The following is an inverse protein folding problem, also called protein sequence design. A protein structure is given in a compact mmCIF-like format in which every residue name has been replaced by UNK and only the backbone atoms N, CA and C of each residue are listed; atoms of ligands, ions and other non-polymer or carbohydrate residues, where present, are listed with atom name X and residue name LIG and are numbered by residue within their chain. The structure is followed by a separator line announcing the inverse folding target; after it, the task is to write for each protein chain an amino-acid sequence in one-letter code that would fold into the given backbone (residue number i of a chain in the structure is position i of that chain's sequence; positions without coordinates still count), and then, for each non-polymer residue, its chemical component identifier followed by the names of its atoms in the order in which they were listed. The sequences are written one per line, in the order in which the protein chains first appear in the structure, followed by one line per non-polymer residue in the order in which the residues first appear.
data_IF_997933207407
#
_entry.id   IF_997933207407
#
_cell.length_a   1.000
_cell.length_b   1.000
_cell.length_c   1.000
_cell.angle_alpha   90.00
_cell.angle_beta   90.00
_cell.angle_gamma   90.00
#
_symmetry.space_group_name_H-M   'P 1'
#
loop_
_entity.id
_entity.type
_entity.pdbx_description
1 polymer ?
#
# COMPACT_ATOMS: atom_id res chain seq x y z
N UNK A 1 7.01 26.47 24.85
CA UNK A 1 8.55 26.01 24.72
C UNK A 1 8.66 24.35 24.37
N UNK A 2 7.94 23.17 25.31
CA UNK A 2 8.35 21.89 24.60
C UNK A 2 8.11 21.58 23.04
N UNK A 3 6.90 22.29 22.58
CA UNK A 3 6.42 21.97 20.89
C UNK A 3 7.76 22.56 20.21
N UNK A 4 8.29 23.67 20.70
CA UNK A 4 9.73 23.76 19.75
C UNK A 4 10.66 22.89 19.69
N UNK A 5 11.20 21.80 20.55
CA UNK A 5 12.15 21.32 20.56
C UNK A 5 11.69 20.03 19.73
N UNK A 6 10.58 19.89 20.12
CA UNK A 6 10.74 18.16 18.65
C UNK A 6 10.44 18.98 17.78
N UNK A 7 9.85 19.70 17.35
CA UNK A 7 10.28 20.53 15.76
C UNK A 7 11.89 20.61 15.58
N UNK A 8 12.62 20.98 16.21
CA UNK A 8 14.15 21.36 15.93
C UNK A 8 14.93 20.16 15.97
N UNK A 9 14.55 19.08 16.79
CA UNK A 9 15.40 17.89 15.99
C UNK A 9 14.83 17.13 15.18
N UNK A 10 13.20 17.51 15.14
CA UNK A 10 12.64 16.64 13.51
C UNK A 10 12.97 17.26 12.88
N UNK A 11 13.30 18.60 12.83
CA UNK A 11 13.73 19.29 11.73
C UNK A 11 14.63 19.35 11.53
N UNK A 12 16.09 19.09 12.12
CA UNK A 12 17.50 18.77 11.93
C UNK A 12 16.93 17.48 11.34
N UNK A 13 16.30 16.53 11.62
CA UNK A 13 16.67 15.06 11.16
C UNK A 13 16.14 14.66 9.89
N UNK A 14 14.42 15.57 9.61
CA UNK A 14 14.64 15.36 8.52
C UNK A 14 15.32 16.43 7.37
N UNK A 15 15.99 17.94 7.83
CA UNK A 15 16.97 18.26 7.16
C UNK A 15 18.50 17.48 6.95
N UNK A 16 18.64 16.22 7.81
CA UNK A 16 19.94 15.51 7.50
C UNK A 16 19.49 14.63 6.59
N UNK A 17 18.01 13.98 6.72
CA UNK A 17 17.53 12.54 5.87
C UNK A 17 16.50 13.22 4.54
N UNK A 18 16.18 14.13 4.51
CA UNK A 18 15.56 14.90 3.64
C UNK A 18 15.58 16.29 2.93
N UNK A 19 16.27 16.87 3.58
CA UNK A 19 17.08 18.35 3.18
C UNK A 19 18.16 18.21 2.30
N UNK A 20 18.40 17.56 1.41
CA UNK A 20 19.57 17.34 0.51
C UNK A 20 18.64 17.73 -0.71
N UNK A 21 17.25 17.50 -0.61
CA UNK A 21 16.34 18.09 -1.37
C UNK A 21 16.24 19.29 -1.55
N UNK A 22 16.27 19.88 -0.60
CA UNK A 22 15.94 21.35 -0.37
C UNK A 22 17.18 22.18 -0.59
N UNK A 23 18.21 21.65 -0.17
CA UNK A 23 19.24 22.81 -0.39
C UNK A 23 19.94 23.15 -1.63
N UNK A 24 19.82 21.32 -2.28
CA UNK A 24 19.77 21.25 -4.03
C UNK A 24 18.76 22.65 -5.10
N UNK A 25 17.91 22.23 -4.20
CA UNK A 25 16.70 22.75 -4.90
C UNK A 25 17.02 24.54 -5.03
N UNK A 26 17.25 25.29 -4.18
CA UNK A 26 18.05 26.60 -3.23
C UNK A 26 19.40 26.73 -4.33
N UNK A 27 19.94 25.97 -4.45
CA UNK A 27 21.42 25.92 -5.30
C UNK A 27 20.72 26.32 -6.70
N UNK A 28 20.04 25.78 -7.24
CA UNK A 28 19.42 25.74 -8.54
C UNK A 28 18.84 27.10 -9.05
N UNK A 29 18.44 28.30 -8.27
CA UNK A 29 17.98 28.82 -8.03
C UNK A 29 18.87 29.95 -7.56
N UNK A 30 19.97 29.91 -7.97
CA UNK A 30 21.13 30.75 -7.77
C UNK A 30 21.78 31.21 -6.58
N UNK A 31 21.31 30.60 -4.92
CA UNK A 31 21.50 30.84 -4.00
C UNK A 31 22.61 30.30 -3.63
N UNK A 32 23.90 30.97 -3.34
CA UNK A 32 25.27 30.14 -2.84
C UNK A 32 25.08 29.51 -1.43
N UNK A 33 25.72 28.48 -1.23
CA UNK A 33 25.42 27.66 0.02
C UNK A 33 26.33 27.85 1.18
N UNK A 34 27.03 29.03 1.24
CA UNK A 34 27.91 29.98 2.15
C UNK A 34 26.92 30.21 3.24
N UNK A 35 25.80 30.62 2.94
CA UNK A 35 25.19 31.56 4.09
C UNK A 35 24.50 30.73 5.40
N UNK A 36 23.48 29.05 4.78
CA UNK A 36 22.63 28.11 5.25
C UNK A 36 23.70 27.65 6.08
N UNK A 37 24.84 27.11 5.81
CA UNK A 37 25.97 26.23 7.09
C UNK A 37 26.17 27.03 8.30
N UNK A 38 26.67 28.53 7.70
CA UNK A 38 26.70 29.53 8.77
C UNK A 38 25.18 29.49 9.79
N UNK A 39 23.83 29.73 9.35
CA UNK A 39 22.80 29.97 9.98
C UNK A 39 22.46 28.40 10.51
N UNK A 40 22.89 27.71 9.99
CA UNK A 40 22.49 26.52 10.60
C UNK A 40 22.98 26.10 11.95
N UNK A 41 24.88 26.86 11.95
CA UNK A 41 25.49 26.99 12.89
C UNK A 41 25.52 27.54 14.57
N UNK A 42 24.95 29.14 13.73
CA UNK A 42 24.13 29.97 14.82
C UNK A 42 22.87 29.67 15.31
N UNK A 43 22.39 28.96 14.82
CA UNK A 43 21.13 28.31 15.78
C UNK A 43 21.21 27.10 16.73
N UNK A 44 22.18 26.21 15.91
CA UNK A 44 22.56 25.17 17.16
C UNK A 44 23.73 25.92 18.32
N UNK A 45 24.34 27.33 18.23
CA UNK A 45 24.86 27.48 19.03
C UNK A 45 23.42 28.57 19.88
N UNK A 46 22.69 29.02 19.40
CA UNK A 46 21.69 29.45 20.04
C UNK A 46 20.55 28.02 21.15
N UNK A 47 20.52 27.43 20.43
CA UNK A 47 20.04 26.91 21.03
C UNK A 47 20.53 25.63 22.29
N UNK A 48 21.99 25.89 22.30
CA UNK A 48 23.19 25.15 23.35
C UNK A 48 22.76 26.41 24.32
N UNK A 49 23.13 27.54 23.77
CA UNK A 49 22.53 28.85 25.18
C UNK A 49 21.25 28.58 25.66
N UNK A 50 20.50 28.71 24.75
CA UNK A 50 19.05 28.36 25.79
C UNK A 50 18.94 27.13 26.61
N UNK A 51 19.92 25.90 26.33
CA UNK A 51 19.34 24.99 27.02
C UNK A 51 20.68 24.89 27.77
N UNK A 52 21.71 25.59 28.35
CA UNK A 52 22.35 26.14 29.55
C UNK A 52 21.91 26.87 30.68
N UNK A 53 20.86 27.99 30.59
CA UNK A 53 20.08 28.89 31.35
C UNK A 53 18.76 28.30 31.64
N UNK A 54 18.38 27.39 31.41
CA UNK A 54 17.05 26.68 31.72
C UNK A 54 17.93 25.57 33.46
N UNK A 55 16.52 25.77 34.08
CA UNK A 55 16.68 24.99 35.28
C UNK A 55 16.53 23.33 34.74
N UNK A 56 16.86 22.85 35.58
CA UNK A 56 16.60 21.27 35.29
C UNK A 56 15.13 21.17 35.58
N UNK A 57 14.00 21.55 34.30
CA UNK A 57 12.77 20.81 34.95
C UNK A 57 12.65 19.45 34.54
N UNK A 58 11.89 18.83 35.77
CA UNK A 58 11.11 17.44 35.43
C UNK A 58 11.06 17.32 33.82
N UNK A 59 11.59 16.50 33.48
CA UNK A 59 11.46 16.02 31.59
C UNK A 59 9.73 15.88 31.78
N UNK A 60 8.96 17.10 31.30
CA UNK A 60 7.48 16.46 31.23
C UNK A 60 6.91 15.34 31.02
N UNK A 61 5.91 15.03 31.83
CA UNK A 61 5.48 13.50 31.43
C UNK A 61 5.13 13.20 30.29
N UNK A 62 5.91 12.30 29.32
CA UNK A 62 5.44 11.38 28.57
C UNK A 62 4.51 10.56 28.71
N UNK A 63 2.99 11.45 27.63
CA UNK A 63 1.66 11.10 28.05
C UNK A 63 1.54 10.57 26.14
N UNK A 64 1.57 9.21 25.92
CA UNK A 64 1.16 8.35 24.76
C UNK A 64 -0.21 9.12 23.94
N UNK A 65 -0.55 9.03 22.72
CA UNK A 65 -1.53 9.77 22.31
C UNK A 65 -1.64 8.86 21.10
N UNK A 66 -2.27 9.41 20.32
CA UNK A 66 -2.27 9.25 18.52
C UNK A 66 -1.43 9.31 17.89
N UNK A 67 -0.54 10.69 17.84
CA UNK A 67 0.97 10.08 17.30
C UNK A 67 1.91 9.21 17.15
N UNK A 68 1.50 8.61 18.35
CA UNK A 68 2.60 7.54 18.95
C UNK A 68 2.22 6.15 18.21
N UNK A 69 1.20 5.99 17.22
CA UNK A 69 0.51 4.88 16.73
C UNK A 69 1.66 4.51 15.30
N UNK A 70 1.97 5.69 14.53
CA UNK A 70 3.26 5.14 13.93
C UNK A 70 4.49 5.79 14.80
N UNK A 71 5.03 5.81 15.68
CA UNK A 71 5.92 6.07 16.08
C UNK A 71 6.88 4.67 15.88
N UNK A 72 7.96 5.07 14.95
CA UNK A 72 9.11 3.85 15.11
C UNK A 72 9.89 3.44 16.34
N UNK A 73 9.97 4.23 17.08
CA UNK A 73 10.91 4.17 18.48
C UNK A 73 9.89 3.19 19.62
N UNK A 74 8.64 2.47 19.11
CA UNK A 74 8.08 2.21 19.67
C UNK A 74 8.17 0.67 19.98
N UNK A 75 8.79 0.34 19.03
CA UNK A 75 9.08 -1.10 18.63
C UNK A 75 10.81 -1.59 18.66
N UNK A 76 11.25 -0.94 19.24
CA UNK A 76 12.60 -0.44 19.16
C UNK A 76 13.44 -0.94 20.43
N UNK A 77 12.86 -1.86 21.31
CA UNK A 77 13.71 -2.77 22.68
C UNK A 77 14.25 -2.34 23.24
N UNK A 78 15.03 -1.04 23.16
CA UNK A 78 15.84 0.23 23.98
C UNK A 78 14.91 1.14 24.69
N UNK A 79 15.27 0.61 26.11
CA UNK A 79 14.94 2.08 27.29
C UNK A 79 15.56 3.10 26.66
N UNK A 80 15.44 3.57 25.65
CA UNK A 80 15.79 5.17 25.26
C UNK A 80 14.29 5.54 24.54
N UNK A 81 14.43 7.01 24.60
CA UNK A 81 13.11 8.26 24.32
C UNK A 81 11.45 7.96 25.30
N UNK A 82 11.33 7.94 24.48
CA UNK A 82 9.55 8.66 25.02
C UNK A 82 9.21 7.34 25.62
N UNK A 83 9.30 6.35 25.28
CA UNK A 83 8.57 5.13 25.64
C UNK A 83 9.87 4.55 26.63
N UNK A 84 11.17 5.07 27.02
CA UNK A 84 11.31 4.10 28.25
C UNK A 84 10.57 4.04 29.50
N UNK A 85 9.62 4.63 30.23
CA UNK A 85 9.09 4.90 31.41
C UNK A 85 7.80 4.35 31.47
N UNK A 86 7.62 3.70 29.84
CA UNK A 86 6.36 2.73 29.73
C UNK A 86 6.53 1.62 29.32
N UNK A 87 7.66 1.24 28.99
CA UNK A 87 8.11 -0.63 28.73
C UNK A 87 8.46 -1.06 30.22
N UNK A 88 7.30 -1.94 30.62
CA UNK A 88 7.55 -2.68 31.54
C UNK A 88 9.00 -3.21 32.08
N UNK A 89 9.48 -3.45 32.80
CA UNK A 89 10.73 -4.48 33.56
C UNK A 89 10.24 -5.63 32.92
N UNK A 90 10.38 -5.90 32.12
CA UNK A 90 10.83 -7.73 31.92
C UNK A 90 12.39 -7.36 31.37
N UNK A 91 12.54 -8.62 32.52
CA UNK A 91 13.74 -8.81 32.40
C UNK A 91 14.51 -9.93 31.19
N UNK A 92 13.52 -9.91 30.13
CA UNK A 92 13.54 -10.44 28.64
C UNK A 92 13.94 -9.57 27.74
N UNK A 93 14.12 -8.92 27.05
CA UNK A 93 14.34 -8.12 25.72
C UNK A 93 13.20 -8.36 24.65
N UNK A 94 13.29 -9.94 24.65
CA UNK A 94 12.17 -10.49 23.81
C UNK A 94 10.57 -10.35 24.09
N UNK A 95 10.53 -10.26 25.46
CA UNK A 95 9.19 -10.50 26.18
C UNK A 95 8.31 -9.08 25.58
N UNK A 96 9.06 -8.00 26.35
CA UNK A 96 8.74 -6.46 26.23
C UNK A 96 8.23 -6.07 24.22
N UNK A 97 9.20 -6.84 23.13
CA UNK A 97 8.89 -6.89 21.83
C UNK A 97 7.80 -7.05 21.86
N UNK A 98 7.01 -8.30 22.23
CA UNK A 98 5.95 -9.01 21.50
C UNK A 98 5.01 -8.78 21.55
N UNK A 99 4.51 -7.62 22.96
CA UNK A 99 3.17 -7.08 23.01
C UNK A 99 2.71 -6.19 22.18
N UNK A 100 1.68 -6.86 21.71
CA UNK A 100 0.08 -5.70 20.57
C UNK A 100 0.16 -4.96 21.82
N UNK A 101 0.46 -3.77 20.55
CA UNK A 101 0.04 -2.48 21.09
C UNK A 101 -1.72 -2.13 20.67
N UNK A 102 -2.01 -1.20 21.83
CA UNK A 102 -3.83 -1.26 21.58
C UNK A 102 -3.45 -0.67 20.31
N UNK A 103 -2.69 0.54 19.69
CA UNK A 103 -2.70 1.28 18.53
C UNK A 103 -2.87 0.27 17.17
N UNK A 104 -2.57 -1.05 17.67
CA UNK A 104 -3.00 -2.29 16.40
C UNK A 104 -4.37 -2.29 16.55
N UNK A 105 -5.13 -2.24 17.34
CA UNK A 105 -6.44 -2.36 17.25
C UNK A 105 -7.28 -1.53 16.77
N UNK A 106 -8.27 -2.15 15.68
CA UNK A 106 -9.47 -1.32 14.42
C UNK A 106 -10.22 -0.50 15.78
N UNK A 107 -10.67 0.44 14.92
CA UNK A 107 -12.03 1.22 15.57
C UNK A 107 -11.63 1.97 16.04
N UNK A 108 -12.27 2.88 16.69
CA UNK A 108 -12.80 4.18 18.06
C UNK A 108 -12.13 3.95 19.54
N UNK A 109 -12.13 4.61 20.34
CA UNK A 109 -11.58 4.48 21.71
C UNK A 109 -9.97 3.69 22.01
N UNK A 110 -8.66 3.56 20.79
CA UNK A 110 -7.51 4.00 21.71
C UNK A 110 -7.16 4.54 22.40
N UNK A 111 -7.61 6.19 22.12
CA UNK A 111 -7.37 7.35 22.87
C UNK A 111 -7.89 7.76 24.05
N UNK A 112 -9.14 6.91 24.51
CA UNK A 112 -9.61 6.35 25.72
C UNK A 112 -8.57 5.78 26.54
N UNK A 113 -8.71 4.51 25.72
CA UNK A 113 -7.55 3.61 26.82
C UNK A 113 -6.05 3.99 26.80
N UNK A 114 -5.40 4.96 25.87
CA UNK A 114 -4.43 5.49 26.87
C UNK A 114 -4.78 6.68 27.79
N UNK A 115 -5.59 7.42 28.00
CA UNK A 115 -5.91 8.41 28.99
C UNK A 115 -6.26 7.65 29.99
N UNK A 116 -7.03 6.08 30.00
CA UNK A 116 -7.01 5.53 30.94
C UNK A 116 -5.58 4.37 31.76
N UNK A 117 -4.34 5.06 30.95
CA UNK A 117 -3.30 4.28 31.07
C UNK A 117 -3.08 2.76 30.68
N UNK A 118 -4.13 2.60 29.68
CA UNK A 118 -4.11 1.09 29.23
C UNK A 118 -3.32 1.19 27.66
N UNK A 119 -1.95 0.56 27.94
CA UNK A 119 -1.22 0.68 26.27
C UNK A 119 -1.12 -0.89 25.21
N UNK A 120 -1.19 -1.97 26.22
CA UNK A 120 -1.09 -3.16 25.33
C UNK A 120 -2.48 -3.63 25.53
N UNK A 121 -2.84 -4.47 24.60
CA UNK A 121 -4.29 -5.13 24.39
C UNK A 121 -4.11 -6.38 25.76
N UNK A 122 -2.80 -6.84 26.02
CA UNK A 122 -3.29 -8.04 26.89
C UNK A 122 -3.76 -7.82 28.51
N UNK A 123 -3.72 -5.99 28.53
CA UNK A 123 -4.16 -5.26 29.75
C UNK A 123 -5.91 -5.30 29.79
N UNK A 124 -6.54 -5.85 28.27
CA UNK A 124 -7.97 -5.62 28.19
C UNK A 124 -8.41 -7.04 28.60
N UNK A 125 -9.55 -6.99 28.66
CA UNK A 125 -10.79 -8.02 28.91
C UNK A 125 -11.70 -8.37 27.40
N UNK A 126 -11.60 -9.36 27.32
CA UNK A 126 -12.25 -9.76 26.16
C UNK A 126 -13.81 -10.24 26.58
N UNK A 127 -15.03 -9.61 25.82
CA UNK A 127 -16.23 -9.94 26.43
C UNK A 127 -16.23 -11.48 25.95
N UNK A 128 -17.12 -12.14 26.39
CA UNK A 128 -17.54 -13.95 26.00
C UNK A 128 -18.63 -13.34 24.76
N UNK A 129 -17.76 -14.57 24.02
CA UNK A 129 -18.25 -15.16 22.40
C UNK A 129 -19.47 -14.08 22.17
N UNK A 130 -19.25 -13.33 20.76
CA UNK A 130 -20.10 -12.71 20.04
C UNK A 130 -20.43 -14.40 19.10
N UNK A 131 -21.51 -14.36 18.89
CA UNK A 131 -21.97 -15.10 17.70
C UNK A 131 -20.76 -14.77 16.27
N UNK A 132 -21.09 -15.81 15.49
CA UNK A 132 -20.35 -15.43 13.94
C UNK A 132 -21.23 -14.63 13.41
N UNK A 133 -20.56 -13.02 13.44
CA UNK A 133 -21.43 -11.77 12.25
C UNK A 133 -21.74 -12.70 10.99
N UNK A 134 -22.76 -11.62 10.44
CA UNK A 134 -23.02 -12.18 8.64
C UNK A 134 -21.75 -11.28 8.09
N UNK A 135 -21.41 -9.99 8.82
CA UNK A 135 -20.22 -9.74 8.76
C UNK A 135 -18.95 -9.10 9.02
N UNK A 136 -17.79 -9.12 8.91
CA UNK A 136 -16.77 -8.46 10.07
C UNK A 136 -16.57 -7.36 9.99
N UNK A 137 -17.59 -6.50 10.91
CA UNK A 137 -18.04 -5.20 10.98
C UNK A 137 -16.27 -4.75 12.48
N UNK A 138 -15.77 -3.34 11.93
CA UNK A 138 -15.28 -3.08 13.19
C UNK A 138 -14.82 -3.04 14.95
N UNK A 139 -16.53 -3.44 15.22
CA UNK A 139 -16.42 -3.75 16.61
C UNK A 139 -15.82 -5.29 16.54
N UNK A 140 -16.42 -6.18 15.89
CA UNK A 140 -16.38 -7.29 16.13
C UNK A 140 -14.74 -7.63 15.51
N UNK A 141 -13.88 -6.98 14.86
CA UNK A 141 -12.82 -7.50 14.58
C UNK A 141 -11.58 -6.78 15.90
N UNK A 142 -12.02 -5.60 16.02
CA UNK A 142 -11.79 -5.22 17.60
C UNK A 142 -11.83 -6.28 18.43
N UNK A 143 -12.94 -6.98 18.97
CA UNK A 143 -13.20 -7.52 20.06
C UNK A 143 -12.72 -8.72 19.41
N UNK A 144 -12.78 -9.67 18.16
CA UNK A 144 -11.92 -10.59 17.88
C UNK A 144 -10.28 -11.23 18.08
N UNK A 145 -9.76 -9.51 18.15
CA UNK A 145 -8.49 -8.84 18.13
C UNK A 145 -8.03 -9.14 19.24
N UNK A 146 -8.69 -8.85 20.46
CA UNK A 146 -8.41 -8.61 21.77
C UNK A 146 -8.55 -10.03 22.43
N UNK A 147 -9.25 -11.03 22.28
CA UNK A 147 -9.62 -11.94 21.88
C UNK A 147 -8.36 -13.22 21.80
N UNK A 148 -8.09 -13.10 20.53
CA UNK A 148 -6.96 -13.83 20.44
C UNK A 148 -6.06 -13.35 20.84
N UNK A 149 -5.47 -11.90 21.23
CA UNK A 149 -4.24 -11.63 21.85
C UNK A 149 -4.19 -12.06 23.68
N UNK A 150 -5.50 -12.33 24.20
CA UNK A 150 -5.70 -12.10 25.98
C UNK A 150 -5.96 -13.43 25.70
N UNK A 151 -6.78 -14.43 25.65
CA UNK A 151 -7.50 -15.30 25.57
C UNK A 151 -6.85 -16.96 25.02
N UNK A 152 -6.55 -16.53 24.02
CA UNK A 152 -6.11 -17.64 22.99
C UNK A 152 -5.16 -17.68 21.57
N UNK A 153 -3.88 -16.71 21.95
CA UNK A 153 -2.55 -16.24 21.53
C UNK A 153 -2.25 -17.52 20.17
N UNK A 154 -2.70 -18.77 20.89
CA UNK A 154 -2.48 -20.24 19.96
C UNK A 154 -3.70 -20.79 19.09
N UNK A 155 -4.68 -19.91 19.18
CA UNK A 155 -5.96 -20.31 17.94
C UNK A 155 -5.57 -20.10 17.08
N UNK A 156 -6.85 -20.72 15.72
CA UNK A 156 -6.34 -20.50 14.75
C UNK A 156 -6.77 -18.79 14.22
N UNK A 157 -5.45 -18.35 13.50
CA UNK A 157 -5.56 -17.29 13.24
C UNK A 157 -6.61 -16.20 12.33
N UNK A 158 -7.01 -16.91 11.81
CA UNK A 158 -8.05 -17.01 10.07
C UNK A 158 -9.13 -17.04 10.56
N UNK A 159 -10.36 -16.30 9.69
CA UNK A 159 -11.57 -16.46 9.64
C UNK A 159 -11.96 -15.94 7.99
N UNK A 160 -13.20 -17.03 7.59
CA UNK A 160 -13.57 -17.09 6.14
C UNK A 160 -15.27 -17.09 6.25
N UNK A 161 -16.07 -16.22 5.91
CA UNK A 161 -17.22 -16.64 5.93
C UNK A 161 -17.72 -17.26 4.73
N UNK A 162 -18.75 -18.10 5.72
CA UNK A 162 -19.34 -18.90 4.21
C UNK A 162 -19.53 -18.37 2.86
N UNK A 163 -20.52 -16.88 2.95
CA UNK A 163 -21.30 -16.33 2.37
C UNK A 163 -20.17 -15.54 1.26
N UNK A 164 -19.11 -15.10 1.66
CA UNK A 164 -18.13 -14.96 0.90
C UNK A 164 -17.49 -15.75 -0.09
N UNK A 165 -17.35 -17.49 -0.03
CA UNK A 165 -16.66 -18.25 -0.54
C UNK A 165 -18.25 -18.71 -1.46
N UNK A 166 -19.80 -18.36 -1.32
CA UNK A 166 -20.11 -18.48 -1.79
C UNK A 166 -20.54 -17.52 -2.83
N UNK A 167 -20.21 -16.23 -2.86
CA UNK A 167 -20.02 -15.11 -3.80
C UNK A 167 -19.40 -15.77 -4.67
N UNK A 168 -17.74 -16.18 -4.65
CA UNK A 168 -16.64 -16.35 -5.39
C UNK A 168 -17.15 -17.46 -6.43
N UNK A 169 -17.57 -18.40 -5.57
CA UNK A 169 -18.12 -19.68 -6.88
C UNK A 169 -19.21 -19.31 -7.58
N UNK A 170 -19.84 -18.40 -7.62
CA UNK A 170 -20.78 -17.98 -8.64
C UNK A 170 -20.23 -17.10 -9.21
N UNK A 171 -19.45 -16.42 -9.21
CA UNK A 171 -18.29 -15.47 -10.41
C UNK A 171 -18.33 -15.75 -10.95
N UNK A 172 -18.24 -15.38 -13.09
CA UNK A 172 -18.54 -15.98 -14.03
C UNK A 172 -16.58 -15.94 -14.06
N UNK A 173 -16.19 -17.42 -14.36
CA UNK A 173 -14.89 -17.46 -14.82
C UNK A 173 -14.31 -16.80 -16.27
N UNK A 174 -13.02 -16.70 -16.94
CA UNK A 174 -12.04 -16.41 -15.82
C UNK A 174 -11.65 -15.56 -15.12
N UNK A 175 -11.35 -15.16 -14.19
CA UNK A 175 -10.73 -14.35 -13.19
C UNK A 175 -9.74 -13.17 -13.58
N UNK A 176 -10.43 -11.71 -13.83
CA UNK A 176 -9.07 -11.05 -14.32
C UNK A 176 -8.86 -10.18 -13.36
N UNK A 177 -7.58 -9.81 -12.49
CA UNK A 177 -7.08 -9.15 -11.42
C UNK A 177 -6.39 -8.31 -11.73
N UNK A 178 -6.90 -6.68 -11.85
CA UNK A 178 -6.54 -5.46 -12.49
C UNK A 178 -6.31 -4.50 -11.62
N UNK A 179 -5.02 -3.61 -11.95
CA UNK A 179 -5.03 -2.73 -11.37
C UNK A 179 -3.68 -1.85 -11.91
N UNK A 180 -4.09 -0.42 -11.26
CA UNK A 180 -3.84 0.49 -12.21
C UNK A 180 -2.80 1.45 -11.64
N UNK A 181 -1.35 1.98 -12.11
CA UNK A 181 -0.37 3.01 -11.68
C UNK A 181 -1.65 4.61 -12.09
N UNK A 182 -1.22 5.30 -11.42
CA UNK A 182 -2.00 6.87 -11.89
C UNK A 182 -0.82 8.06 -11.64
N UNK A 183 -0.65 8.92 -12.05
CA UNK A 183 0.38 9.99 -12.17
C UNK A 183 -1.12 10.92 -11.48
N UNK A 184 -1.06 12.23 -10.49
CA UNK A 184 -1.83 13.13 -10.96
C UNK A 184 -0.86 14.59 -10.71
N UNK A 185 -0.69 15.56 -12.11
CA UNK A 185 -0.14 16.28 -12.43
C UNK A 185 -0.41 17.86 -11.82
N UNK A 186 0.18 18.87 -11.23
CA UNK A 186 -0.13 19.71 -10.93
C UNK A 186 -0.56 21.23 -12.05
N UNK A 187 -0.54 20.35 -13.12
CA UNK A 187 -0.59 21.39 -14.40
C UNK A 187 -1.38 20.33 -15.29
N UNK A 188 -2.56 20.59 -15.60
CA UNK A 188 -3.37 19.76 -16.23
C UNK A 188 -2.93 19.39 -17.25
N UNK A 189 -2.30 18.17 -18.28
CA UNK A 189 -1.91 17.90 -19.09
C UNK A 189 -2.55 17.82 -20.53
N UNK A 190 -4.23 18.06 -20.12
CA UNK A 190 -5.19 17.79 -21.38
C UNK A 190 -6.50 19.12 -20.82
N UNK A 191 -7.03 19.66 -21.91
CA UNK A 191 -7.48 20.45 -21.69
C UNK A 191 -8.95 20.04 -21.10
N UNK A 192 -9.67 20.70 -20.09
CA UNK A 192 -10.88 20.28 -18.97
C UNK A 192 -10.46 19.05 -18.02
N UNK A 193 -8.92 18.47 -18.41
CA UNK A 193 -8.60 18.17 -17.13
C UNK A 193 -8.66 19.12 -15.55
N UNK A 194 -8.80 18.40 -14.38
CA UNK A 194 -8.41 19.33 -13.23
C UNK A 194 -6.87 19.32 -12.44
N UNK A 195 -6.47 20.08 -11.80
CA UNK A 195 -5.12 19.89 -10.96
C UNK A 195 -4.94 18.40 -10.27
N UNK A 196 -4.29 18.11 -10.31
CA UNK A 196 -4.00 16.70 -9.83
C UNK A 196 -5.30 15.14 -10.69
N UNK A 197 -5.88 15.68 -11.44
CA UNK A 197 -6.41 14.44 -12.18
C UNK A 197 -5.61 13.62 -12.57
N UNK A 198 -6.44 11.87 -12.23
CA UNK A 198 -5.22 11.13 -12.53
C UNK A 198 -4.74 10.94 -13.70
N UNK A 199 -3.78 10.77 -14.20
CA UNK A 199 -3.29 10.35 -15.56
C UNK A 199 -2.77 8.44 -15.46
N UNK A 200 -3.43 7.81 -16.07
CA UNK A 200 -2.86 6.46 -15.91
C UNK A 200 -1.94 6.21 -16.97
N UNK A 201 -0.72 5.35 -16.51
CA UNK A 201 0.22 5.13 -17.28
C UNK A 201 0.72 3.87 -16.87
N UNK A 202 0.27 3.10 -16.16
CA UNK A 202 0.64 1.61 -16.58
C UNK A 202 -0.87 0.89 -15.67
N UNK A 203 -0.66 -0.40 -16.32
CA UNK A 203 -1.69 -1.38 -15.73
C UNK A 203 -0.87 -3.12 -15.45
N UNK A 204 -1.40 -4.12 -14.42
CA UNK A 204 -1.24 -5.08 -14.43
C UNK A 204 -2.50 -5.94 -14.38
N UNK A 205 -2.44 -7.09 -15.12
CA UNK A 205 -3.18 -7.66 -15.10
C UNK A 205 -3.21 -9.25 -15.16
N UNK A 206 -3.49 -9.72 -13.72
CA UNK A 206 -3.61 -11.51 -13.46
C UNK A 206 -4.63 -12.05 -13.87
N UNK A 207 -4.81 -13.15 -15.33
CA UNK A 207 -6.00 -13.85 -15.02
C UNK A 207 -5.82 -15.47 -14.56
N UNK A 208 -6.80 -16.17 -14.31
CA UNK A 208 -6.32 -17.12 -13.87
C UNK A 208 -8.26 -17.99 -14.31
N UNK A 209 -8.11 -18.64 -14.93
CA UNK A 209 -9.29 -19.60 -14.95
C UNK A 209 -9.99 -20.11 -13.97
N UNK A 210 -10.06 -19.82 -12.68
CA UNK A 210 -10.68 -20.10 -11.51
C UNK A 210 -10.44 -21.99 -10.80
N UNK A 211 -9.28 -22.11 -11.51
CA UNK A 211 -9.35 -23.53 -10.77
C UNK A 211 -8.33 -23.59 -9.49
N UNK A 212 -8.53 -24.16 -8.66
CA UNK A 212 -7.86 -24.10 -7.16
C UNK A 212 -7.09 -25.38 -7.05
N UNK A 213 -7.50 -26.48 -7.86
CA UNK A 213 -6.90 -28.04 -7.86
C UNK A 213 -5.58 -28.04 -7.79
N UNK A 214 -4.91 -28.87 -7.26
CA UNK A 214 -3.14 -29.05 -6.97
C UNK A 214 -3.10 -29.31 -8.56
N UNK A 215 -3.57 -29.95 -9.44
CA UNK A 215 -3.09 -30.54 -10.76
C UNK A 215 -2.18 -29.64 -11.73
N UNK A 216 -3.32 -28.38 -11.83
CA UNK A 216 -2.47 -27.52 -12.39
C UNK A 216 -3.07 -26.13 -11.96
N UNK A 217 -2.16 -25.34 -12.21
CA UNK A 217 -2.13 -23.88 -11.93
C UNK A 217 -2.38 -23.24 -13.02
N UNK A 218 -3.13 -22.25 -13.77
CA UNK A 218 -3.20 -21.78 -14.92
C UNK A 218 -3.31 -20.10 -14.74
N UNK A 219 -2.35 -19.78 -14.70
CA UNK A 219 -2.32 -18.48 -13.98
C UNK A 219 -1.20 -17.56 -15.66
N UNK A 220 -2.06 -16.84 -16.34
CA UNK A 220 -1.23 -15.53 -17.01
C UNK A 220 -0.96 -14.96 -16.89
N UNK A 221 -0.22 -13.69 -16.78
CA UNK A 221 0.11 -11.90 -16.36
C UNK A 221 0.12 -11.27 -17.95
N UNK A 222 -0.22 -9.98 -17.47
CA UNK A 222 -0.14 -9.34 -18.74
C UNK A 222 -0.50 -7.67 -18.57
N UNK A 223 0.52 -6.79 -18.55
CA UNK A 223 0.98 -5.21 -18.30
C UNK A 223 1.08 -4.62 -19.25
N UNK A 224 1.22 -3.42 -18.93
CA UNK A 224 1.77 -2.07 -19.76
C UNK A 224 2.09 -0.96 -18.79
N UNK A 225 3.20 -0.64 -19.27
CA UNK A 225 3.71 0.60 -18.86
C UNK A 225 4.33 1.17 -20.04
N UNK A 226 3.57 2.79 -19.47
CA UNK A 226 4.30 3.99 -20.51
C UNK A 226 5.80 4.65 -20.41
N UNK A 227 6.75 3.59 -20.92
CA UNK A 227 8.35 3.76 -21.22
C UNK A 227 8.63 5.03 -21.73
N UNK A 228 7.93 5.02 -23.26
CA UNK A 228 8.44 6.12 -24.12
C UNK A 228 7.54 7.36 -24.04
N UNK A 229 6.94 7.61 -23.03
CA UNK A 229 6.14 8.93 -23.13
C UNK A 229 5.35 9.04 -23.98
N UNK A 230 4.18 8.91 -24.32
CA UNK A 230 2.95 8.84 -25.40
C UNK A 230 2.51 10.04 -24.90
N UNK A 231 2.07 10.54 -26.16
CA UNK A 231 0.77 11.69 -26.16
C UNK A 231 -0.49 11.39 -25.00
N UNK A 232 -1.00 10.04 -25.08
CA UNK A 232 -1.99 9.89 -24.79
C UNK A 232 -2.17 8.82 -24.18
N UNK A 233 -1.96 8.08 -22.81
CA UNK A 233 -1.18 7.00 -22.06
C UNK A 233 -2.65 5.98 -21.73
N UNK A 234 -3.59 7.02 -21.45
CA UNK A 234 -4.88 6.38 -21.31
C UNK A 234 -5.41 5.86 -22.23
N UNK A 235 -5.48 6.56 -23.59
CA UNK A 235 -5.76 6.10 -24.70
C UNK A 235 -5.13 4.23 -25.17
N UNK A 236 -3.56 4.22 -25.00
CA UNK A 236 -3.00 3.07 -25.51
C UNK A 236 -3.10 1.95 -24.37
N UNK A 237 -3.44 2.46 -23.18
CA UNK A 237 -3.71 1.50 -22.11
C UNK A 237 -5.22 0.84 -22.30
N UNK A 238 -5.91 1.79 -22.62
CA UNK A 238 -7.67 1.41 -22.33
C UNK A 238 -8.06 0.35 -24.06
N UNK A 239 -7.21 0.82 -24.86
CA UNK A 239 -7.03 -0.21 -26.21
C UNK A 239 -6.47 -1.47 -25.87
N UNK A 240 -5.29 -1.50 -25.22
CA UNK A 240 -5.15 -2.62 -24.98
C UNK A 240 -5.87 -3.24 -23.45
N UNK A 241 -6.19 -2.86 -23.08
CA UNK A 241 -7.05 -3.49 -22.07
C UNK A 241 -8.68 -4.01 -22.96
N UNK A 242 -9.02 -3.30 -23.48
CA UNK A 242 -10.22 -3.70 -24.85
C UNK A 242 -10.08 -4.47 -25.86
N UNK A 243 -8.94 -4.22 -26.27
CA UNK A 243 -8.44 -5.40 -27.54
C UNK A 243 -8.15 -6.82 -26.89
N UNK A 244 -7.74 -6.85 -25.71
CA UNK A 244 -7.20 -8.20 -25.03
C UNK A 244 -8.25 -9.05 -25.12
N UNK A 245 -8.12 -10.36 -25.92
CA UNK A 245 -9.45 -11.42 -26.39
C UNK A 245 -9.70 -12.26 -24.75
N UNK A 246 -8.56 -12.20 -24.19
CA UNK A 246 -8.68 -12.67 -22.76
C UNK A 246 -9.99 -12.13 -21.61
N UNK A 247 -9.75 -10.86 -21.83
CA UNK A 247 -10.05 -9.99 -20.91
C UNK A 247 -11.70 -9.66 -21.88
N UNK A 248 -12.19 -10.61 -22.31
CA UNK A 248 -13.64 -10.32 -23.13
C UNK A 248 -14.85 -10.94 -22.27
N UNK A 249 -14.06 -12.18 -21.69
CA UNK A 249 -15.48 -12.92 -20.65
C UNK A 249 -14.82 -12.85 -19.16
N UNK A 250 -15.69 -13.43 -18.29
CA UNK A 250 -15.20 -13.40 -17.16
C UNK A 250 -16.01 -12.42 -15.78
N UNK A 251 -15.16 -12.36 -15.15
CA UNK A 251 -14.98 -11.17 -14.31
C UNK A 251 -13.45 -10.46 -13.68
N UNK A 252 -14.04 -9.10 -13.81
CA UNK A 252 -12.96 -8.36 -13.41
C UNK A 252 -13.02 -8.15 -12.11
N UNK A 253 -11.62 -8.43 -11.63
CA UNK A 253 -11.53 -8.43 -9.67
C UNK A 253 -10.66 -6.60 -9.58
N UNK A 254 -10.75 -6.05 -8.31
CA UNK A 254 -10.27 -5.20 -8.46
C UNK A 254 -10.02 -4.63 -7.19
N UNK A 255 -9.13 -4.07 -6.61
CA UNK A 255 -8.72 -3.44 -5.37
C UNK A 255 -9.17 -2.32 -4.92
N UNK A 256 -10.73 -1.79 -4.21
CA UNK A 256 -10.75 -0.54 -3.79
C UNK A 256 -11.36 0.19 -5.27
N UNK A 257 -12.73 1.03 -5.37
CA UNK A 257 -13.25 1.51 -6.53
C UNK A 257 -12.55 2.29 -7.65
N UNK A 258 -11.26 1.98 -7.85
CA UNK A 258 -10.47 3.59 -8.05
C UNK A 258 -10.01 3.06 -9.59
N UNK A 259 -9.94 1.34 -10.25
CA UNK A 259 -9.75 0.89 -12.06
C UNK A 259 -11.51 1.29 -12.23
N UNK A 260 -12.55 0.80 -11.86
CA UNK A 260 -13.87 1.11 -12.52
C UNK A 260 -14.02 2.57 -12.67
N UNK A 261 -13.98 3.29 -11.59
CA UNK A 261 -14.16 4.75 -11.64
C UNK A 261 -13.59 5.59 -12.48
N UNK A 262 -12.18 5.46 -12.99
CA UNK A 262 -11.31 5.71 -13.81
C UNK A 262 -11.68 5.51 -15.46
N UNK A 263 -11.73 3.57 -15.58
CA UNK A 263 -12.37 3.32 -17.05
C UNK A 263 -13.86 4.15 -17.10
N UNK A 264 -14.94 4.62 -15.58
CA UNK A 264 -15.74 5.37 -16.60
C UNK A 264 -15.62 6.87 -16.58
N UNK A 265 -14.68 7.49 -16.10
CA UNK A 265 -14.23 8.76 -16.22
C UNK A 265 -14.14 8.85 -17.99
N UNK A 266 -13.26 8.06 -18.00
CA UNK A 266 -12.55 7.55 -19.48
C UNK A 266 -13.81 7.72 -20.73
N UNK A 267 -14.73 6.86 -20.48
CA UNK A 267 -16.01 6.52 -21.31
C UNK A 267 -16.60 8.16 -21.05
N UNK A 268 -16.92 8.72 -20.09
CA UNK A 268 -17.58 9.41 -19.93
C UNK A 268 -17.01 10.26 -20.85
N UNK A 269 -15.78 10.97 -20.65
CA UNK A 269 -15.02 11.89 -21.81
C UNK A 269 -14.91 11.68 -23.18
N UNK A 270 -14.44 10.32 -23.72
CA UNK A 270 -14.44 9.98 -24.69
C UNK A 270 -15.87 9.96 -25.77
N UNK A 271 -17.14 9.93 -24.79
CA UNK A 271 -18.62 9.89 -25.23
C UNK A 271 -18.70 11.38 -25.99
N UNK A 272 -18.36 12.52 -24.92
CA UNK A 272 -18.47 13.84 -25.08
C UNK A 272 -17.71 13.99 -26.00
N UNK A 273 -16.25 14.41 -26.14
CA UNK A 273 -15.28 14.75 -26.44
C UNK A 273 -14.66 14.12 -28.14
N UNK A 274 -15.43 13.10 -28.31
CA UNK A 274 -14.71 12.15 -29.12
C UNK A 274 -13.15 11.18 -28.72
N UNK A 275 -13.22 10.00 -28.64
CA UNK A 275 -11.56 9.33 -28.54
C UNK A 275 -11.01 10.11 -29.47
N UNK A 276 -9.50 9.80 -29.03
CA UNK A 276 -8.25 9.98 -29.60
C UNK A 276 -8.32 9.41 -31.25
N UNK A 277 -7.86 9.62 -31.81
CA UNK A 277 -7.96 9.65 -33.36
C UNK A 277 -7.06 8.25 -33.41
N UNK A 278 -7.76 7.68 -34.04
CA UNK A 278 -7.29 5.99 -34.54
C UNK A 278 -7.62 4.51 -32.90
N UNK A 279 -8.42 5.74 -32.12
CA UNK A 279 -9.05 4.55 -30.93
C UNK A 279 -10.46 4.57 -31.18
N UNK A 280 -10.89 4.79 -32.00
CA UNK A 280 -13.01 4.69 -32.45
C UNK A 280 -13.23 3.12 -31.49
N UNK A 281 -12.64 2.06 -32.32
CA UNK A 281 -12.75 0.35 -31.92
C UNK A 281 -12.74 0.42 -30.27
N UNK A 282 -11.74 1.29 -29.66
CA UNK A 282 -11.42 0.67 -28.42
C UNK A 282 -12.51 1.67 -27.39
N UNK A 283 -13.22 2.51 -28.04
CA UNK A 283 -14.20 3.45 -27.25
C UNK A 283 -15.46 2.88 -27.63
N UNK A 284 -15.93 2.17 -28.76
CA UNK A 284 -16.98 1.31 -28.36
C UNK A 284 -16.68 0.27 -27.54
N UNK A 285 -15.93 -0.39 -27.86
CA UNK A 285 -16.06 -1.49 -26.23
C UNK A 285 -15.62 -1.40 -25.02
N UNK A 286 -14.95 0.15 -24.38
CA UNK A 286 -14.93 0.53 -23.33
C UNK A 286 -16.46 1.41 -23.64
N UNK A 287 -17.26 2.31 -23.89
CA UNK A 287 -19.04 1.92 -23.70
C UNK A 287 -19.10 0.99 -23.33
N UNK A 288 -19.13 -0.67 -24.12
CA UNK A 288 -19.94 -2.10 -23.89
C UNK A 288 -19.49 -2.31 -22.50
N UNK A 289 -18.33 -2.24 -21.55
CA UNK A 289 -17.55 -2.63 -20.55
C UNK A 289 -18.74 -2.05 -19.68
N UNK A 290 -18.70 0.00 -20.22
CA UNK A 290 -19.38 0.50 -18.61
C UNK A 290 -20.66 0.83 -19.21
N UNK A 291 -21.17 0.13 -19.48
CA UNK A 291 -22.84 -0.04 -20.16
C UNK A 291 -23.51 -0.51 -18.44
N UNK A 292 -24.80 0.61 -18.24
CA UNK A 292 -25.22 -0.13 -17.30
C UNK A 292 -25.84 -1.40 -16.75
N UNK A 293 -26.34 -1.94 -18.30
CA UNK A 293 -27.10 -3.24 -18.85
C UNK A 293 -26.33 -3.81 -19.40
N UNK A 294 -26.08 -4.83 -19.22
CA UNK A 294 -25.21 -5.90 -19.85
C UNK A 294 -23.41 -5.39 -19.88
N UNK A 295 -23.18 -4.56 -19.40
CA UNK A 295 -21.74 -4.32 -19.29
C UNK A 295 -20.78 -5.29 -18.38
N UNK A 296 -19.70 -5.02 -18.26
CA UNK A 296 -18.78 -5.72 -17.51
C UNK A 296 -18.67 -6.04 -16.23
N UNK A 297 -18.73 -7.58 -15.42
CA UNK A 297 -18.67 -7.44 -14.08
C UNK A 297 -17.35 -7.28 -13.54
N UNK A 298 -17.84 -5.95 -12.52
CA UNK A 298 -16.26 -5.49 -11.93
C UNK A 298 -16.93 -6.27 -10.40
N UNK A 299 -15.74 -6.83 -9.49
CA UNK A 299 -15.86 -7.09 -8.16
C UNK A 299 -14.67 -6.25 -7.66
N UNK A 300 -15.44 -5.83 -6.34
CA UNK A 300 -14.16 -5.16 -5.47
C UNK A 300 -13.58 -6.43 -4.02
N UNK A 301 -12.29 -6.36 -4.85
CA UNK A 301 -11.72 -7.78 -3.54
C UNK A 301 -11.65 -6.67 -2.25
N UNK A 302 -11.35 -5.59 -1.82
CA UNK A 302 -11.62 -5.03 -0.76
C UNK A 302 -12.82 -5.35 0.07
N UNK A 303 -13.70 -5.10 -1.01
CA UNK A 303 -15.16 -5.44 0.05
C UNK A 303 -15.04 -6.97 0.00
N UNK A 304 -14.99 -7.72 0.01
CA UNK A 304 -14.62 -9.03 0.51
C UNK A 304 -13.60 -9.08 1.22
N UNK A 305 -12.67 -8.45 1.50
CA UNK A 305 -11.23 -8.93 2.55
C UNK A 305 -12.49 -7.90 3.46
N UNK A 306 -13.02 -6.97 3.70
CA UNK A 306 -13.74 -6.20 4.74
C UNK A 306 -14.98 -7.09 5.21
N UNK A 307 -15.51 -7.63 4.76
CA UNK A 307 -17.15 -8.05 5.01
C UNK A 307 -16.73 -9.45 5.27
N UNK A 308 -15.88 -10.20 4.78
CA UNK A 308 -16.17 -11.52 4.76
C UNK A 308 -14.69 -12.24 4.78
N UNK A 309 -13.04 -11.78 5.56
CA UNK A 309 -12.44 -12.22 5.63
C UNK A 309 -11.44 -11.59 6.73
N UNK A 310 -10.57 -12.37 7.18
CA UNK A 310 -10.32 -11.94 9.16
C UNK A 310 -9.14 -12.30 8.74
N UNK A 311 -7.63 -12.41 9.49
CA UNK A 311 -6.58 -12.60 9.88
C UNK A 311 -5.98 -11.57 10.74
N UNK A 312 -5.65 -12.22 12.51
CA UNK A 312 -4.81 -11.66 12.98
C UNK A 312 -3.75 -10.73 12.99
N UNK A 313 -2.87 -11.02 11.99
CA UNK A 313 -1.22 -10.58 11.46
C UNK A 313 -1.90 -9.12 10.66
N UNK A 314 -2.91 -9.12 10.31
CA UNK A 314 -3.43 -7.99 9.49
C UNK A 314 -3.58 -6.73 10.40
N UNK A 315 -3.81 -7.09 11.73
CA UNK A 315 -4.22 -5.95 12.91
C UNK A 315 -5.00 -5.23 12.34
N UNK A 316 -6.57 -5.48 12.18
CA UNK A 316 -7.76 -4.48 11.27
C UNK A 316 -7.38 -3.89 10.32
N UNK A 317 -5.90 -3.87 9.83
CA UNK A 317 -5.85 -3.11 8.43
C UNK A 317 -6.71 -4.12 7.20
N UNK A 318 -6.53 -3.34 6.51
CA UNK A 318 -7.73 -3.82 4.84
C UNK A 318 -6.85 -4.08 3.93
N UNK A 319 -5.56 -3.33 3.55
CA UNK A 319 -4.77 -2.80 2.13
C UNK A 319 -4.07 -4.41 1.68
N UNK A 320 -3.66 -4.72 0.64
CA UNK A 320 -3.43 -5.45 0.09
C UNK A 320 -1.73 -5.90 0.83
N UNK A 321 -1.24 -5.47 1.29
CA UNK A 321 0.35 -5.39 2.28
C UNK A 321 -0.25 -6.39 3.20
N UNK A 322 -0.92 -5.84 3.88
CA UNK A 322 -1.53 -6.62 5.38
C UNK A 322 -2.22 -7.97 4.73
N UNK A 323 -2.89 -7.92 4.05
CA UNK A 323 -3.64 -9.53 3.55
C UNK A 323 -2.83 -9.65 3.04
N UNK A 324 -1.43 -10.27 1.89
CA UNK A 324 -0.34 -10.58 1.61
C UNK A 324 0.35 -11.16 3.26
N UNK A 325 0.83 -10.08 3.50
CA UNK A 325 1.69 -10.87 4.68
C UNK A 325 0.97 -12.21 5.99
N UNK A 326 -0.21 -11.93 5.80
CA UNK A 326 -1.24 -12.77 6.49
C UNK A 326 -1.44 -14.21 5.64
N UNK A 327 -1.41 -13.94 4.02
CA UNK A 327 -1.65 -15.60 3.73
C UNK A 327 -0.18 -15.90 3.44
N UNK A 328 1.01 -15.27 3.30
CA UNK A 328 2.23 -16.13 3.56
C UNK A 328 2.36 -16.76 4.77
N UNK A 329 1.78 -16.85 5.46
CA UNK A 329 1.37 -17.63 6.72
C UNK A 329 1.02 -19.32 6.43
N UNK A 330 -0.41 -19.50 5.57
CA UNK A 330 -0.92 -20.70 5.01
C UNK A 330 0.34 -21.43 4.02
N UNK A 331 0.22 -22.87 4.02
CA UNK A 331 0.91 -23.69 2.82
C UNK A 331 -0.21 -23.79 1.81
N UNK A 332 -1.17 -23.24 1.86
CA UNK A 332 -2.12 -23.42 0.93
C UNK A 332 -1.96 -22.05 -0.10
N UNK A 333 -1.81 -20.71 0.46
CA UNK A 333 -1.33 -19.67 -0.30
C UNK A 333 0.08 -19.69 -0.60
N UNK A 334 1.44 -20.19 -0.05
CA UNK A 334 2.36 -20.51 -0.41
C UNK A 334 3.03 -21.00 -1.79
N UNK A 335 2.53 -22.42 -1.81
CA UNK A 335 2.34 -23.68 -3.04
C UNK A 335 2.19 -23.07 -4.24
N UNK A 336 1.44 -21.79 -4.37
CA UNK A 336 1.63 -21.30 -6.04
C UNK A 336 2.81 -20.52 -6.01
N UNK A 337 3.27 -20.25 -5.02
CA UNK A 337 4.34 -19.08 -5.36
C UNK A 337 5.47 -20.20 -5.50
N UNK A 338 5.66 -21.53 -5.34
CA UNK A 338 6.81 -22.09 -5.30
C UNK A 338 7.12 -23.24 -6.97
N UNK A 339 5.60 -22.82 -7.40
CA UNK A 339 5.04 -23.58 -8.49
C UNK A 339 4.78 -22.64 -9.87
N UNK A 340 4.56 -21.39 -9.70
CA UNK A 340 4.34 -20.77 -10.91
C UNK A 340 6.21 -19.80 -11.34
N UNK A 341 6.04 -20.00 -12.59
CA UNK A 341 7.26 -19.31 -12.84
C UNK A 341 7.30 -17.87 -12.94
N UNK A 342 8.78 -16.97 -13.07
CA UNK A 342 8.33 -15.66 -13.06
C UNK A 342 7.73 -14.95 -13.58
N UNK A 343 7.76 -15.60 -15.21
CA UNK A 343 6.83 -14.86 -16.19
C UNK A 343 5.29 -14.74 -15.71
N UNK A 344 4.70 -15.87 -15.08
CA UNK A 344 3.57 -16.04 -14.07
C UNK A 344 3.24 -14.93 -13.47
N UNK A 345 3.92 -14.54 -12.85
CA UNK A 345 4.19 -13.97 -11.69
C UNK A 345 4.17 -12.32 -12.10
N UNK A 346 5.01 -12.28 -12.49
CA UNK A 346 5.25 -10.70 -13.48
C UNK A 346 6.65 -10.14 -12.14
N UNK A 347 7.38 -11.47 -11.88
CA UNK A 347 8.38 -11.00 -10.44
C UNK A 347 9.07 -12.17 -10.06
N UNK A 348 10.28 -12.05 -9.29
CA UNK A 348 10.68 -13.40 -8.63
C UNK A 348 10.05 -14.29 -7.68
N UNK A 349 9.45 -14.89 -7.32
CA UNK A 349 8.78 -15.74 -5.89
C UNK A 349 9.41 -15.15 -5.05
N UNK A 350 11.02 -15.47 -4.93
CA UNK A 350 11.75 -15.14 -3.51
C UNK A 350 11.58 -13.65 -2.83
N UNK A 351 11.24 -12.99 -3.98
CA UNK A 351 11.42 -11.64 -3.80
C UNK A 351 10.14 -11.26 -3.20
N UNK A 352 9.04 -12.04 -3.29
CA UNK A 352 7.91 -12.11 -2.54
C UNK A 352 8.00 -12.73 -1.03
N UNK A 353 8.30 -14.54 -1.03
CA UNK A 353 8.84 -14.83 -0.19
C UNK A 353 9.93 -14.15 1.33
N UNK A 354 10.57 -13.25 0.58
CA UNK A 354 11.71 -12.70 1.08
C UNK A 354 11.48 -11.37 1.74
N UNK A 355 10.12 -10.96 1.46
CA UNK A 355 10.10 -9.13 1.48
C UNK A 355 10.82 -8.40 0.98
N UNK A 356 11.33 -8.94 -0.30
CA UNK A 356 12.11 -8.06 -1.14
C UNK A 356 11.26 -6.75 -1.64
N UNK A 357 10.05 -6.71 -1.43
CA UNK A 357 9.01 -6.13 -2.08
C UNK A 357 8.96 -4.71 -1.13
N UNK A 358 9.03 -5.11 0.27
CA UNK A 358 8.78 -3.71 1.04
C UNK A 358 10.61 -2.79 1.16
N UNK A 359 11.66 -3.46 0.63
CA UNK A 359 12.86 -2.75 0.49
C UNK A 359 13.02 -2.28 -0.96
N UNK A 360 11.85 -2.32 -1.76
CA UNK A 360 12.33 -2.06 -3.03
C UNK A 360 12.28 -0.19 -3.14
N UNK A 361 13.17 0.52 -4.12
CA UNK A 361 12.68 1.87 -4.35
C UNK A 361 11.21 2.06 -4.94
N UNK A 362 10.82 1.10 -5.46
CA UNK A 362 9.29 1.04 -5.64
C UNK A 362 8.91 0.17 -4.34
N UNK A 363 7.59 0.69 -4.27
CA UNK A 363 7.54 -0.02 -2.64
C UNK A 363 5.92 0.08 -2.76
N UNK A 364 5.71 1.33 -2.96
CA UNK A 364 4.26 1.86 -3.28
C UNK A 364 3.93 2.83 -4.60
N UNK A 365 2.66 2.94 -4.55
CA UNK A 365 2.19 4.32 -5.37
C UNK A 365 2.54 5.44 -5.67
N UNK A 366 2.93 5.81 -3.99
CA UNK A 366 3.91 7.27 -4.68
C UNK A 366 5.20 7.19 -5.04
N UNK A 367 6.08 6.17 -4.51
CA UNK A 367 7.77 5.92 -5.10
C UNK A 367 7.39 5.34 -6.60
N UNK A 368 5.83 4.84 -7.11
CA UNK A 368 5.91 4.45 -8.77
C UNK A 368 5.56 6.01 -9.43
N UNK A 369 4.62 6.68 -8.81
CA UNK A 369 4.46 8.03 -9.08
C UNK A 369 5.71 8.63 -9.50
N UNK A 370 6.61 8.88 -8.18
CA UNK A 370 7.58 9.54 -8.11
C UNK A 370 8.77 8.77 -9.29
N UNK A 371 8.91 8.09 -9.54
CA UNK A 371 9.43 7.28 -10.18
C UNK A 371 9.27 7.11 -11.80
N UNK A 372 8.14 7.50 -11.91
CA UNK A 372 7.47 7.26 -13.41
C UNK A 372 7.28 8.90 -13.79
N UNK A 373 7.61 10.12 -12.93
CA UNK A 373 7.78 11.24 -13.18
C UNK A 373 9.17 11.56 -13.20
N UNK A 374 10.27 11.09 -12.66
CA UNK A 374 11.56 11.24 -12.43
C UNK A 374 12.40 10.84 -14.22
N UNK A 375 11.41 9.61 -14.32
CA UNK A 375 11.63 8.92 -16.15
C UNK A 375 11.66 10.12 -17.30
N UNK A 376 10.24 10.74 -17.17
CA UNK A 376 9.56 11.10 -17.96
C UNK A 376 10.26 12.83 -18.03
N UNK A 377 10.89 13.48 -16.85
CA UNK A 377 11.44 14.19 -17.04
C UNK A 377 12.87 14.00 -17.89
N UNK A 378 13.61 13.18 -17.43
CA UNK A 378 15.09 12.45 -17.68
C UNK A 378 14.74 12.58 -19.76
N UNK A 379 13.81 12.28 -19.78
CA UNK A 379 13.69 12.15 -21.36
C UNK A 379 13.33 12.74 -22.11
N UNK A 380 12.07 14.54 -21.18
CA UNK A 380 12.18 15.20 -22.04
C UNK A 380 13.56 16.37 -22.25
N UNK A 381 14.09 16.17 -21.23
CA UNK A 381 15.49 16.54 -21.14
C UNK A 381 16.24 16.65 -21.82
N UNK A 382 16.43 15.51 -22.35
CA UNK A 382 17.56 14.45 -23.31
C UNK A 382 18.81 14.20 -22.35
N UNK A 383 18.33 14.32 -21.43
CA UNK A 383 19.46 13.56 -19.92
C UNK A 383 19.41 12.01 -20.73
N UNK A 384 20.21 11.34 -21.08
CA UNK A 384 19.53 9.86 -21.20
C UNK A 384 20.35 8.93 -19.90
N UNK A 385 21.01 9.63 -19.18
CA UNK A 385 20.88 9.23 -17.66
C UNK A 385 20.81 10.21 -16.43
N UNK A 386 20.27 10.40 -15.48
CA UNK A 386 19.82 11.26 -14.01
C UNK A 386 21.18 10.92 -13.57
N UNK A 387 22.30 10.97 -14.37
CA UNK A 387 23.84 10.96 -13.57
C UNK A 387 24.61 11.54 -13.41
N UNK A 388 23.84 13.12 -13.85
CA UNK A 388 24.34 14.35 -13.19
C UNK A 388 23.86 15.54 -12.98
N UNK A 389 22.47 15.50 -12.79
CA UNK A 389 21.76 15.90 -11.86
C UNK A 389 21.55 15.56 -10.36
N UNK A 390 22.56 15.85 -9.78
CA UNK A 390 22.48 15.34 -8.13
C UNK A 390 21.04 15.02 -7.46
N UNK A 391 20.13 14.32 -8.03
CA UNK A 391 18.93 14.00 -7.11
C UNK A 391 19.72 12.73 -6.53
N UNK A 392 20.55 12.50 -5.50
CA UNK A 392 20.43 11.45 -4.72
C UNK A 392 19.46 10.99 -4.23
N UNK A 393 18.76 9.80 -4.34
CA UNK A 393 19.03 8.45 -5.21
C UNK A 393 17.68 7.87 -6.00
N UNK A 394 18.45 6.89 -6.41
CA UNK A 394 18.63 5.65 -6.17
C UNK A 394 20.08 5.24 -7.26
N UNK A 395 20.97 4.34 -6.92
CA UNK A 395 22.00 4.17 -7.87
C UNK A 395 21.72 3.05 -8.51
N UNK A 396 20.87 3.14 -9.49
CA UNK A 396 19.90 2.27 -10.24
C UNK A 396 19.79 2.81 -11.36
N UNK A 397 19.97 2.03 -12.36
CA UNK A 397 19.76 2.49 -14.44
C UNK A 397 18.06 2.55 -14.34
N UNK A 398 17.89 3.27 -15.15
CA UNK A 398 16.47 3.51 -15.71
C UNK A 398 16.03 2.43 -16.02
N UNK A 399 16.36 1.22 -16.36
CA UNK A 399 15.76 -0.34 -17.11
C UNK A 399 15.40 -1.00 -15.68
N UNK A 400 16.39 -0.49 -14.43
CA UNK A 400 15.91 -1.33 -13.23
C UNK A 400 14.51 -0.67 -12.68
N UNK A 401 14.52 0.74 -12.43
CA UNK A 401 13.21 1.21 -11.93
C UNK A 401 12.02 1.02 -12.75
N UNK A 402 12.05 0.94 -14.06
CA UNK A 402 11.10 0.35 -15.32
C UNK A 402 10.96 -0.96 -14.67
N UNK A 403 11.56 -1.77 -14.12
CA UNK A 403 11.40 -3.50 -14.17
C UNK A 403 10.71 -3.21 -12.39
N UNK A 404 11.31 -2.34 -11.76
CA UNK A 404 10.85 -2.78 -10.10
C UNK A 404 9.26 -2.12 -10.21
N UNK A 405 8.64 -0.99 -11.39
CA UNK A 405 7.52 -0.62 -11.28
C UNK A 405 7.12 -1.61 -12.06
N UNK A 406 7.09 -2.51 -12.58
CA UNK A 406 6.15 -3.57 -13.83
C UNK A 406 6.23 -4.78 -12.38
N UNK A 407 6.79 -4.96 -11.47
CA UNK A 407 6.98 -6.21 -10.41
C UNK A 407 6.08 -5.53 -9.28
N UNK A 408 6.41 -4.41 -9.33
CA UNK A 408 4.96 -3.82 -7.99
C UNK A 408 4.08 -3.47 -8.92
N UNK A 409 3.44 -3.32 -9.72
CA UNK A 409 1.93 -3.08 -10.14
C UNK A 409 1.81 -4.81 -10.30
N UNK A 410 2.49 -5.67 -10.80
CA UNK A 410 2.20 -7.26 -10.99
C UNK A 410 1.70 -7.78 -9.02
N UNK A 411 2.86 -7.52 -8.24
CA UNK A 411 2.66 -7.88 -7.09
C UNK A 411 1.13 -7.54 -6.67
N UNK A 412 0.74 -6.25 -7.00
CA UNK A 412 -0.85 -5.71 -6.72
C UNK A 412 -2.11 -6.95 -7.00
N UNK A 413 -1.58 -7.27 -8.12
CA UNK A 413 -2.50 -8.13 -8.83
C UNK A 413 -2.33 -9.70 -8.41
N UNK A 414 -1.35 -9.56 -8.11
CA UNK A 414 -0.75 -11.31 -7.71
C UNK A 414 -1.59 -11.32 -6.59
N UNK A 415 -1.39 -10.25 -5.14
CA UNK A 415 -1.76 -10.65 -4.05
C UNK A 415 -3.20 -10.58 -3.94
N UNK A 416 -4.52 -10.17 -4.96
CA UNK A 416 -5.73 -10.15 -4.90
C UNK A 416 -6.24 -11.90 -5.80
N UNK A 417 -5.14 -12.35 -6.48
CA UNK A 417 -5.06 -13.83 -7.07
C UNK A 417 -4.85 -14.53 -5.85
N UNK A 418 -3.45 -14.70 -5.22
CA UNK A 418 -3.42 -15.23 -3.88
C UNK A 418 -4.43 -15.58 -2.59
N UNK A 419 -5.16 -14.41 -2.23
CA UNK A 419 -6.44 -14.06 -1.90
C UNK A 419 -7.16 -15.22 -2.50
N UNK A 420 -7.27 -14.89 -3.42
CA UNK A 420 -8.75 -15.67 -4.43
C UNK A 420 -8.36 -17.36 -4.20
N UNK A 421 -7.40 -17.93 -4.79
CA UNK A 421 -6.54 -18.85 -4.62
C UNK A 421 -6.72 -19.52 -3.52
N UNK A 422 -6.52 -18.93 -1.98
CA UNK A 422 -6.55 -18.90 -0.99
C UNK A 422 -7.50 -19.79 -0.49
N UNK A 423 -8.68 -18.70 -0.44
CA UNK A 423 -9.90 -18.91 0.00
C UNK A 423 -11.10 -19.97 -0.42
N UNK A 424 -10.41 -20.38 -2.21
CA UNK A 424 -11.12 -21.16 -2.30
C UNK A 424 -10.73 -22.91 -2.72
N UNK A 425 -9.62 -22.54 -2.06
CA UNK A 425 -8.35 -23.60 -1.33
C UNK A 425 -9.46 -24.21 0.31
N UNK A 426 -8.68 -23.41 1.16
CA UNK A 426 -8.94 -23.32 2.48
C UNK A 426 -10.79 -24.16 2.92
N UNK A 427 -11.68 -23.30 2.02
CA UNK A 427 -13.13 -23.39 1.95
C UNK A 427 -13.33 -22.38 3.30
N UNK A 428 -14.66 -23.11 4.03
CA UNK A 428 -14.71 -22.34 5.25
C UNK A 428 -14.16 -22.82 6.01
N UNK A 429 -13.74 -21.50 6.56
CA UNK A 429 -12.74 -21.39 8.17
C UNK A 429 -13.25 -20.31 9.30
N UNK A 430 -14.04 -21.38 10.34
CA UNK A 430 -14.42 -20.50 11.60
C UNK A 430 -13.58 -20.07 12.37
N UNK A 431 -13.27 -19.31 12.88
CA UNK A 431 -12.35 -19.01 14.38
C UNK A 431 -13.03 -19.51 15.74
N UNK A 432 -12.40 -20.20 16.49
CA UNK A 432 -12.73 -20.24 17.90
C UNK A 432 -11.85 -19.34 18.89
#
# INVERSE_FOLDING_TARGET
EAFVRVSVDSAINESQTSGRWFGHYLSTLGYRSDTWGQWLQELEEEIMSLRTGLPKEEPYPFLPGRHCAQCRYRDMGQKKGCWADHQEASDSISDSLSRMHIFELPGHGNETLVQDGVLFVDQLESDPAADLPSAFTIPWRREEQIRQETQHPKAIQEALLHQTLEQLQKLPRPFHFLDFEAVGFPIPQREGDRIYDPVLFQYSCHTWDGDSSSDSISLSHTGWLDEEGVTDPEAVLVDHLVSNPALQKGTIIHFSPFEPQHLRKIAKRWRKEGPPKGFEQANDSLQAWMAKKGGRNFVDCLTLVRDGYHHARMHGKLGLKPLIGSLLTSKEATEPITRLSEEQMGFPGEWLLEGGYEKSPVSDGETAMHTYLMIRMAQKSGLKEVSRASLTHPTESHAELIQQMKQYCALDTFAMYLAFHHWLRVGEITVY
#
